data_IF_201818265035
#
_entry.id   IF_201818265035
#
_cell.length_a   1.000
_cell.length_b   1.000
_cell.length_c   1.000
_cell.angle_alpha   90.00
_cell.angle_beta   90.00
_cell.angle_gamma   90.00
#
_symmetry.space_group_name_H-M   'P 1'
#
loop_
_entity.id
_entity.type
_entity.pdbx_description
1 polymer ?
#
# COMPACT_ATOMS: atom_id res chain seq x y z
N UNK A 1 -18.11 23.45 7.26
CA UNK A 1 -17.80 23.16 5.75
C UNK A 1 -18.04 21.79 5.08
N UNK A 2 -18.86 21.62 4.34
CA UNK A 2 -18.88 20.17 4.04
C UNK A 2 -17.66 20.25 2.83
N UNK A 3 -17.15 18.57 3.61
CA UNK A 3 -16.46 17.91 3.01
C UNK A 3 -16.57 17.66 1.63
N UNK A 4 -15.97 17.95 0.69
CA UNK A 4 -16.10 17.47 -0.49
C UNK A 4 -16.85 18.88 -2.14
N UNK A 5 -17.88 20.51 -1.39
CA UNK A 5 -18.25 21.09 -2.01
C UNK A 5 -17.39 22.05 -2.63
N UNK A 6 -17.52 22.00 -4.19
CA UNK A 6 -17.06 23.08 -4.64
C UNK A 6 -16.14 24.29 -4.10
N UNK A 7 -16.78 25.19 -3.46
CA UNK A 7 -15.99 26.06 -2.18
C UNK A 7 -15.07 25.75 -1.56
N UNK A 8 -15.21 24.51 -1.28
CA UNK A 8 -13.92 23.97 -0.17
C UNK A 8 -12.96 23.69 -1.15
N UNK A 9 -12.99 23.09 -2.32
CA UNK A 9 -12.08 22.85 -3.52
C UNK A 9 -11.36 24.00 -3.92
N UNK A 10 -11.83 24.92 -3.91
CA UNK A 10 -11.54 26.47 -5.00
C UNK A 10 -11.03 27.08 -3.67
N UNK A 11 -11.13 27.09 -2.54
CA UNK A 11 -10.31 27.66 -1.07
C UNK A 11 -8.97 26.57 -1.32
N UNK A 12 -9.27 25.09 -1.20
CA UNK A 12 -7.90 24.59 -1.07
C UNK A 12 -6.76 25.00 -2.10
N UNK A 13 -7.58 24.97 -3.80
CA UNK A 13 -6.67 25.76 -4.53
C UNK A 13 -5.74 26.87 -4.44
N UNK A 14 -6.38 27.97 -3.76
CA UNK A 14 -6.21 28.90 -3.75
C UNK A 14 -5.24 29.35 -2.37
N UNK A 15 -5.41 28.60 -1.35
CA UNK A 15 -4.44 28.22 -0.40
C UNK A 15 -2.94 27.71 -0.92
N UNK A 16 -3.31 26.62 -1.73
CA UNK A 16 -2.47 25.75 -2.31
C UNK A 16 -1.16 26.97 -2.90
N UNK A 17 -1.85 28.09 -4.33
CA UNK A 17 -1.46 28.96 -4.66
C UNK A 17 -0.94 30.16 -3.98
N UNK A 18 -1.05 30.75 -3.21
CA UNK A 18 -0.60 31.42 -2.25
C UNK A 18 0.85 30.81 -1.41
N UNK A 19 0.47 29.90 -0.80
CA UNK A 19 1.61 29.21 -0.14
C UNK A 19 3.08 29.13 -1.26
N UNK A 20 2.26 28.30 -2.48
CA UNK A 20 3.68 27.82 -3.19
C UNK A 20 4.27 29.56 -4.34
N UNK A 21 3.62 30.59 -4.04
CA UNK A 21 4.12 31.44 -4.17
C UNK A 21 5.14 32.08 -3.31
N UNK A 22 4.64 32.42 -1.67
CA UNK A 22 5.17 32.89 -1.24
C UNK A 22 7.20 31.52 -0.81
N UNK A 23 6.83 30.62 -1.18
CA UNK A 23 8.06 29.49 -0.73
C UNK A 23 8.98 29.99 -2.28
N UNK A 24 8.17 30.13 -3.42
CA UNK A 24 9.25 30.28 -4.50
C UNK A 24 9.95 31.85 -4.51
N UNK A 25 9.44 32.39 -3.51
CA UNK A 25 9.76 34.14 -3.57
C UNK A 25 10.95 33.91 -2.67
N UNK A 26 11.30 32.70 -1.66
CA UNK A 26 12.27 32.56 -0.66
C UNK A 26 13.32 32.56 -1.63
N UNK A 27 14.39 33.50 -0.87
CA UNK A 27 15.96 33.17 -1.76
C UNK A 27 16.38 31.78 -1.39
N UNK A 28 16.57 31.00 -2.95
CA UNK A 28 17.66 29.82 -2.41
C UNK A 28 16.34 28.52 -2.77
N UNK A 29 14.98 28.85 -2.63
CA UNK A 29 14.49 28.03 -2.81
C UNK A 29 14.05 26.91 -4.06
N UNK A 30 15.01 27.58 -5.42
CA UNK A 30 14.91 26.75 -6.66
C UNK A 30 15.88 25.75 -6.20
N UNK A 31 17.03 26.18 -5.82
CA UNK A 31 18.18 25.08 -5.30
C UNK A 31 18.10 24.24 -4.48
N UNK A 32 17.10 24.35 -3.70
CA UNK A 32 16.75 23.36 -2.56
C UNK A 32 16.40 22.42 -2.92
N UNK A 33 15.24 22.80 -3.92
CA UNK A 33 14.14 22.20 -4.40
C UNK A 33 14.33 20.91 -5.65
N UNK A 34 15.52 21.73 -5.85
CA UNK A 34 16.61 20.71 -7.15
C UNK A 34 17.00 20.48 -6.92
N UNK A 35 18.25 20.29 -5.64
CA UNK A 35 18.41 19.08 -4.43
C UNK A 35 17.82 18.40 -4.29
N UNK A 36 16.77 18.10 -3.43
CA UNK A 36 15.13 17.54 -2.65
C UNK A 36 14.83 16.51 -3.85
N UNK A 37 14.81 17.12 -4.74
CA UNK A 37 14.07 16.57 -6.32
C UNK A 37 15.29 15.34 -6.59
N UNK A 38 16.76 15.49 -6.73
CA UNK A 38 17.78 14.87 -7.07
C UNK A 38 18.18 13.97 -6.03
N UNK A 39 17.97 14.57 -4.65
CA UNK A 39 18.74 13.00 -3.82
C UNK A 39 17.17 12.16 -3.21
N UNK A 40 16.16 12.57 -3.81
CA UNK A 40 15.13 11.98 -3.40
C UNK A 40 14.52 10.92 -5.03
N UNK A 41 14.99 11.27 -6.27
CA UNK A 41 14.81 10.50 -7.58
C UNK A 41 15.92 9.56 -7.57
N UNK A 42 16.70 9.61 -6.69
CA UNK A 42 17.71 8.71 -6.85
C UNK A 42 17.50 7.44 -6.35
N UNK A 43 16.96 6.31 -7.23
CA UNK A 43 17.23 4.77 -7.09
C UNK A 43 16.06 4.28 -7.77
N UNK A 44 16.59 2.97 -8.25
CA UNK A 44 15.95 1.72 -8.14
C UNK A 44 15.65 1.50 -6.60
N UNK A 45 15.77 1.73 -5.81
CA UNK A 45 15.91 1.73 -3.91
C UNK A 45 15.65 0.76 -3.64
N UNK A 46 15.36 -0.68 -2.90
CA UNK A 46 14.66 -0.88 -2.23
C UNK A 46 13.69 -0.67 -1.58
N UNK A 47 12.89 -0.94 -1.23
CA UNK A 47 11.19 -0.17 -0.76
C UNK A 47 11.30 -0.63 0.57
N UNK A 48 11.68 0.30 1.47
CA UNK A 48 12.03 0.13 2.75
C UNK A 48 12.37 -1.12 3.42
N UNK A 49 12.52 -1.18 4.65
CA UNK A 49 13.39 -2.80 5.21
C UNK A 49 12.81 -3.87 5.10
N UNK A 50 11.47 -3.91 4.61
CA UNK A 50 10.51 -4.94 4.66
C UNK A 50 11.04 -5.93 3.66
N UNK A 51 11.82 -6.65 4.49
CA UNK A 51 11.91 -8.03 3.45
C UNK A 51 11.87 -9.00 4.34
N UNK A 52 11.00 -10.06 3.92
CA UNK A 52 10.48 -11.35 4.53
C UNK A 52 10.97 -12.48 3.97
N UNK A 53 12.39 -13.47 4.87
CA UNK A 53 12.42 -14.65 4.49
C UNK A 53 11.53 -15.63 4.74
N UNK A 54 10.94 -16.55 3.93
CA UNK A 54 10.44 -17.65 4.20
C UNK A 54 11.17 -18.91 3.19
N UNK A 55 11.72 -19.55 4.16
CA UNK A 55 12.45 -21.19 3.71
C UNK A 55 13.50 -20.24 2.57
N UNK A 56 13.63 -20.46 1.75
CA UNK A 56 14.77 -20.27 0.43
C UNK A 56 14.70 -19.43 -0.06
N UNK A 57 13.31 -18.69 0.15
CA UNK A 57 12.63 -17.40 -1.05
C UNK A 57 12.50 -16.15 0.11
N UNK A 58 13.49 -15.23 -0.41
CA UNK A 58 13.02 -13.36 -0.46
C UNK A 58 11.70 -13.00 -0.75
N UNK A 59 11.10 -12.69 0.13
CA UNK A 59 10.08 -11.54 -0.20
C UNK A 59 10.49 -10.13 -0.24
N UNK A 60 10.30 -9.11 -1.00
CA UNK A 60 10.62 -7.57 -0.76
C UNK A 60 9.83 -6.69 -2.17
N UNK A 61 9.89 -5.12 -1.82
CA UNK A 61 9.35 -3.92 -2.37
C UNK A 61 10.50 -3.75 -3.27
N UNK A 62 10.28 -3.29 -4.34
CA UNK A 62 11.26 -2.15 -5.08
C UNK A 62 10.56 -1.61 -6.37
N UNK A 63 11.05 -0.20 -6.26
CA UNK A 63 10.71 0.89 -7.29
C UNK A 63 11.05 0.09 -8.66
N UNK A 64 10.43 -0.51 -9.75
CA UNK A 64 10.63 -0.40 -11.08
C UNK A 64 11.34 0.78 -11.65
N UNK A 65 11.06 2.37 -11.34
CA UNK A 65 11.53 3.41 -11.78
C UNK A 65 11.36 4.52 -10.92
N UNK A 66 12.31 5.49 -10.82
CA UNK A 66 12.23 6.74 -9.44
C UNK A 66 10.93 6.80 -9.21
N UNK A 67 10.09 7.74 -10.06
CA UNK A 67 8.71 7.98 -9.73
C UNK A 67 7.65 6.95 -9.56
N UNK A 68 7.59 5.54 -9.79
CA UNK A 68 7.18 4.48 -9.75
C UNK A 68 6.83 3.98 -8.65
N UNK A 69 5.25 3.40 -8.00
CA UNK A 69 4.99 2.61 -6.62
C UNK A 69 5.73 1.74 -6.76
N UNK A 70 6.11 1.71 -5.47
CA UNK A 70 6.51 -0.29 -5.02
C UNK A 70 5.84 -1.14 -5.49
N UNK A 71 6.64 -2.20 -6.34
CA UNK A 71 5.86 -3.66 -6.63
C UNK A 71 6.61 -4.56 -6.04
N UNK A 72 5.67 -5.95 -5.91
CA UNK A 72 6.26 -6.93 -4.69
C UNK A 72 6.94 -8.01 -5.52
N UNK A 73 7.85 -8.26 -5.08
CA UNK A 73 9.02 -9.32 -5.88
C UNK A 73 9.30 -10.57 -5.04
N UNK A 74 9.34 -11.39 -5.25
CA UNK A 74 10.00 -12.95 -4.86
C UNK A 74 11.47 -13.58 -5.53
N UNK A 75 12.23 -13.79 -4.93
CA UNK A 75 13.96 -14.42 -5.01
C UNK A 75 14.14 -15.22 -4.43
N UNK A 76 14.04 -16.64 -4.87
CA UNK A 76 15.13 -17.76 -4.38
C UNK A 76 16.30 -17.34 -3.64
N UNK A 77 17.27 -17.59 -2.95
CA UNK A 77 17.83 -17.71 -2.10
C UNK A 77 19.16 -18.57 -2.76
N UNK A 78 20.58 -18.01 -2.57
CA UNK A 78 21.28 -16.95 -2.42
C UNK A 78 21.35 -15.82 -3.53
N UNK A 79 20.83 -16.81 -4.94
CA UNK A 79 21.16 -16.05 -6.33
C UNK A 79 19.98 -16.19 -7.59
N UNK A 80 18.92 -16.59 -6.86
CA UNK A 80 17.94 -17.08 -8.50
C UNK A 80 17.45 -15.66 -8.37
N UNK A 81 16.73 -16.03 -9.58
CA UNK A 81 16.28 -15.05 -10.15
C UNK A 81 15.08 -14.00 -9.75
N UNK A 82 14.66 -12.60 -9.81
CA UNK A 82 13.63 -11.72 -9.30
C UNK A 82 12.94 -12.36 -10.33
N UNK A 83 11.32 -12.46 -9.65
CA UNK A 83 9.93 -12.93 -9.91
C UNK A 83 9.24 -11.69 -9.71
N UNK A 84 8.45 -10.92 -10.40
CA UNK A 84 7.40 -9.60 -10.31
C UNK A 84 6.00 -10.85 -9.42
N UNK A 85 5.63 -10.47 -8.72
CA UNK A 85 4.66 -10.97 -7.69
C UNK A 85 3.05 -10.16 -8.09
N UNK A 86 3.25 -8.83 -7.80
CA UNK A 86 2.21 -7.66 -7.66
C UNK A 86 3.07 -6.33 -8.14
N UNK A 87 1.94 -5.81 -9.24
CA UNK A 87 2.00 -4.57 -9.05
C UNK A 87 0.47 -3.63 -9.25
N UNK A 88 0.61 -2.90 -8.21
CA UNK A 88 -0.45 -2.22 -7.71
C UNK A 88 -1.16 -1.55 -8.52
N UNK A 89 -0.77 -0.67 -8.88
CA UNK A 89 -1.42 0.20 -10.17
C UNK A 89 -2.06 -1.25 -11.23
N UNK A 90 -1.01 -1.76 -12.17
CA UNK A 90 -1.44 -2.98 -13.04
C UNK A 90 -2.65 -3.93 -12.20
N UNK A 91 -2.48 -4.48 -11.21
CA UNK A 91 -3.55 -5.13 -10.68
C UNK A 91 -5.18 -4.70 -10.55
N UNK A 92 -4.81 -3.57 -9.69
CA UNK A 92 -6.11 -2.74 -9.70
C UNK A 92 -6.65 -1.88 -10.81
N UNK A 93 -6.02 -1.50 -11.56
CA UNK A 93 -6.31 -0.43 -12.19
C UNK A 93 -6.17 0.95 -11.88
N UNK A 94 -5.97 1.23 -10.60
CA UNK A 94 -6.07 2.59 -10.43
C UNK A 94 -4.91 2.84 -10.54
N UNK A 95 -4.61 4.20 -10.82
CA UNK A 95 -3.43 4.56 -10.60
C UNK A 95 -2.38 5.16 -9.44
N UNK A 96 -3.07 5.25 -8.63
CA UNK A 96 -2.61 6.21 -7.08
C UNK A 96 -2.62 4.87 -6.07
N UNK A 97 -2.78 3.39 -6.90
CA UNK A 97 -2.64 2.07 -6.00
C UNK A 97 -1.00 2.03 -5.54
N UNK A 98 -1.03 1.82 -4.04
CA UNK A 98 0.17 1.50 -3.73
C UNK A 98 -0.09 0.29 -2.72
N UNK A 99 1.17 -0.56 -2.11
CA UNK A 99 0.65 -1.91 -1.26
C UNK A 99 1.19 -1.29 -0.16
N UNK A 100 0.38 -1.19 0.99
CA UNK A 100 0.77 -1.26 2.56
C UNK A 100 1.48 -1.81 3.29
N UNK A 101 1.08 -2.82 3.25
CA UNK A 101 1.86 -4.10 4.07
C UNK A 101 1.64 -4.99 2.94
N UNK A 102 2.46 -6.07 3.05
CA UNK A 102 2.03 -7.78 3.00
C UNK A 102 2.42 -8.39 3.31
N UNK A 103 2.04 -9.76 4.21
CA UNK A 103 3.09 -11.57 4.57
C UNK A 103 3.01 -12.20 3.72
N UNK A 104 3.69 -13.15 3.43
CA UNK A 104 4.08 -14.17 2.93
C UNK A 104 3.31 -15.48 3.86
N UNK A 105 2.75 -16.36 3.52
CA UNK A 105 2.58 -17.63 4.10
C UNK A 105 3.83 -18.60 4.70
N UNK A 106 3.69 -19.22 5.95
CA UNK A 106 4.73 -20.08 6.24
C UNK A 106 5.19 -21.06 5.56
N UNK A 107 4.86 -21.26 4.32
CA UNK A 107 5.45 -21.93 3.79
C UNK A 107 5.66 -21.30 1.96
N UNK A 108 5.15 -20.30 1.98
CA UNK A 108 5.31 -18.83 0.48
C UNK A 108 5.01 -19.58 -0.36
N UNK A 109 3.96 -20.35 -0.47
CA UNK A 109 2.48 -20.58 -1.33
C UNK A 109 2.05 -19.60 -1.50
N UNK A 110 1.44 -18.54 -0.41
CA UNK A 110 0.23 -16.90 -0.91
C UNK A 110 1.13 -16.21 -0.62
N UNK A 111 0.67 -15.04 -0.39
CA UNK A 111 0.92 -13.87 -0.47
C UNK A 111 -0.47 -12.68 0.30
N UNK A 112 -0.57 -12.24 1.49
CA UNK A 112 -1.43 -11.45 1.83
C UNK A 112 -1.07 -10.01 1.42
N UNK A 113 -1.85 -9.26 1.19
CA UNK A 113 -1.39 -7.95 0.34
C UNK A 113 -2.65 -7.27 0.93
N UNK A 114 -1.97 -6.27 1.52
CA UNK A 114 -2.74 -4.55 1.89
C UNK A 114 -2.44 -3.77 0.68
N UNK A 115 -3.84 -3.36 -0.33
CA UNK A 115 -3.67 -2.60 -1.15
C UNK A 115 -4.44 -1.52 -1.29
N UNK A 116 -3.85 -0.29 -0.83
CA UNK A 116 -4.74 1.29 -0.79
C UNK A 116 -4.35 2.45 -1.79
N UNK A 117 -5.30 2.96 -2.19
CA UNK A 117 -5.58 3.95 -3.59
C UNK A 117 -4.82 5.30 -2.69
N UNK A 118 -4.26 6.50 -3.38
CA UNK A 118 -4.15 7.69 -3.55
C UNK A 118 -3.75 8.03 -1.98
N UNK A 119 -2.79 6.95 -1.31
CA UNK A 119 -2.46 7.39 0.24
C UNK A 119 -3.82 7.06 1.19
N UNK A 120 -4.88 6.66 0.59
CA UNK A 120 -6.39 6.53 2.05
C UNK A 120 -5.62 5.09 2.36
N UNK A 121 -6.16 5.29 3.91
CA UNK A 121 -5.69 4.40 4.97
C UNK A 121 -6.70 3.38 4.84
N UNK A 122 -7.82 3.51 3.67
CA UNK A 122 -8.65 2.28 3.54
C UNK A 122 -8.31 1.36 2.15
N UNK A 123 -7.65 0.28 3.40
CA UNK A 123 -6.77 -1.10 2.56
C UNK A 123 -8.15 -1.88 2.67
N UNK A 124 -7.93 -2.51 0.96
CA UNK A 124 -8.28 -3.72 0.75
C UNK A 124 -7.14 -4.64 0.62
N UNK A 125 -7.59 -6.22 1.33
CA UNK A 125 -7.02 -7.04 1.78
C UNK A 125 -6.97 -7.72 0.50
N UNK A 126 -5.94 -8.32 -0.06
CA UNK A 126 -6.23 -9.87 -1.16
C UNK A 126 -4.98 -11.06 -0.56
N UNK A 127 -5.66 -11.91 -1.20
CA UNK A 127 -4.48 -12.84 -1.23
C UNK A 127 -3.71 -13.39 -2.37
N UNK A 128 -2.37 -13.35 -2.74
CA UNK A 128 -1.57 -14.04 -3.87
C UNK A 128 -1.32 -14.98 -4.26
N UNK A 129 -1.47 -15.27 -5.07
CA UNK A 129 -1.02 -17.00 -5.43
C UNK A 129 0.36 -17.01 -5.79
N UNK A 130 1.35 -17.34 -5.35
CA UNK A 130 3.10 -17.10 -5.94
C UNK A 130 3.16 -18.00 -6.88
N UNK A 131 2.55 -18.90 -7.20
CA UNK A 131 2.96 -20.07 -8.36
C UNK A 131 2.51 -19.29 -9.84
N UNK A 132 1.56 -18.67 -9.49
CA UNK A 132 0.84 -18.13 -10.94
C UNK A 132 0.64 -16.62 -11.04
N UNK A 133 1.31 -15.82 -9.66
CA UNK A 133 1.21 -14.66 -9.71
C UNK A 133 -0.28 -14.03 -9.82
N UNK A 134 -1.22 -14.77 -9.25
CA UNK A 134 -2.06 -14.44 -9.56
C UNK A 134 -3.14 -14.34 -8.55
N UNK A 135 -4.10 -13.17 -8.29
CA UNK A 135 -4.93 -12.54 -7.18
C UNK A 135 -5.71 -13.98 -7.21
N UNK A 136 -6.14 -14.34 -5.86
CA UNK A 136 -7.37 -14.88 -5.41
C UNK A 136 -8.26 -14.34 -5.44
N UNK A 137 -9.91 -15.44 -5.88
CA UNK A 137 -10.90 -14.03 -5.61
C UNK A 137 -11.31 -13.67 -4.22
N UNK A 138 -10.70 -14.00 -3.55
CA UNK A 138 -10.71 -13.31 -2.20
C UNK A 138 -10.84 -11.56 -2.29
N UNK A 139 -11.66 -10.79 -1.76
CA UNK A 139 -11.84 -9.39 -1.47
C UNK A 139 -12.06 -9.03 -0.17
N UNK A 140 -11.44 -8.53 0.94
CA UNK A 140 -11.39 -8.35 2.14
C UNK A 140 -11.37 -6.66 1.94
N UNK A 141 -12.50 -5.97 2.07
CA UNK A 141 -12.59 -4.77 2.11
C UNK A 141 -12.45 -3.78 3.85
N UNK A 142 -12.21 -2.62 3.98
CA UNK A 142 -11.86 -2.44 5.08
C UNK A 142 -11.00 -2.99 6.12
N UNK A 143 -10.13 -3.21 5.70
CA UNK A 143 -9.23 -4.01 6.30
C UNK A 143 -8.21 -2.37 6.86
N UNK A 144 -8.56 -1.66 7.23
CA UNK A 144 -7.95 -0.38 7.69
C UNK A 144 -6.69 -0.89 8.82
N UNK A 145 -5.43 -0.61 8.10
CA UNK A 145 -4.28 -0.71 9.07
C UNK A 145 -4.27 -2.52 9.24
N UNK A 146 -4.89 -2.93 8.67
CA UNK A 146 -4.58 -4.38 8.83
C UNK A 146 -3.45 -5.52 8.56
N UNK A 147 -2.72 -5.91 9.52
CA UNK A 147 -1.70 -6.54 9.69
C UNK A 147 -2.14 -8.07 9.33
N UNK A 148 -2.12 -8.97 7.87
CA UNK A 148 -2.45 -10.60 8.74
C UNK A 148 -1.15 -11.08 9.09
N UNK A 149 -1.55 -11.93 10.14
CA UNK A 149 -1.03 -12.97 10.39
C UNK A 149 -1.20 -14.34 9.96
N UNK A 150 0.01 -15.46 9.56
CA UNK A 150 -0.72 -16.38 9.09
C UNK A 150 -0.81 -17.79 9.94
N UNK A 151 -1.72 -18.35 10.15
CA UNK A 151 -1.66 -19.74 11.11
C UNK A 151 -0.36 -20.76 10.35
N UNK A 152 0.49 -21.28 11.52
CA UNK A 152 1.37 -21.93 11.29
C UNK A 152 1.01 -23.16 10.29
N UNK A 153 0.12 -23.60 9.61
CA UNK A 153 -0.24 -24.63 8.35
C UNK A 153 -0.49 -24.29 7.55
N UNK A 154 -0.50 -22.60 7.16
CA UNK A 154 -0.20 -21.40 6.14
C UNK A 154 -1.78 -21.64 5.18
N UNK A 155 -3.10 -22.12 5.86
CA UNK A 155 -4.17 -22.74 5.40
C UNK A 155 -5.48 -21.09 5.58
N UNK A 156 -4.77 -20.24 6.08
CA UNK A 156 -5.49 -19.23 7.27
C UNK A 156 -4.60 -18.28 7.57
N UNK A 157 -5.02 -16.99 7.87
CA UNK A 157 -4.68 -15.82 8.36
C UNK A 157 -5.53 -14.67 9.28
N UNK A 158 -5.17 -14.39 10.54
CA UNK A 158 -6.14 -13.50 11.34
C UNK A 158 -5.64 -12.19 10.66
N UNK A 159 -6.73 -11.38 11.12
CA UNK A 159 -6.96 -9.80 10.47
C UNK A 159 -8.16 -9.17 10.92
N UNK A 160 -7.40 -7.59 11.12
CA UNK A 160 -8.48 -6.84 11.70
C UNK A 160 -8.91 -6.35 10.41
N UNK A 161 -10.59 -5.75 10.98
CA UNK A 161 -11.33 -5.29 9.95
C UNK A 161 -12.51 -4.22 10.96
N UNK A 162 -13.17 -3.03 10.31
CA UNK A 162 -13.59 -2.30 11.10
C UNK A 162 -15.07 -2.82 10.61
N UNK A 163 -15.73 -2.38 11.76
CA UNK A 163 -17.28 -2.79 11.15
C UNK A 163 -17.96 -2.59 10.33
N UNK A 164 -19.02 -3.27 9.17
CA UNK A 164 -20.04 -2.94 8.02
C UNK A 164 -20.63 -1.04 8.07
N UNK A 165 -20.60 -0.57 7.59
CA UNK A 165 -21.36 0.55 6.81
C UNK A 165 -22.93 0.22 7.51
N UNK A 166 -23.72 1.35 8.20
CA UNK A 166 -24.76 1.12 8.60
C UNK A 166 -25.79 2.58 8.66
N UNK A 167 -27.11 2.44 8.22
CA UNK A 167 -27.92 3.70 7.59
C UNK A 167 -27.63 4.58 9.03
N UNK A 168 -27.30 6.08 9.01
CA UNK A 168 -26.90 6.79 10.56
C UNK A 168 -25.70 6.40 10.62
N UNK A 169 -25.04 5.73 10.32
CA UNK A 169 -23.53 5.83 10.92
C UNK A 169 -22.95 6.88 10.90
N UNK A 170 -22.49 7.33 11.74
CA UNK A 170 -21.21 8.60 11.94
C UNK A 170 -19.85 8.50 11.29
N UNK A 171 -19.35 9.24 11.01
CA UNK A 171 -17.71 8.98 10.58
C UNK A 171 -16.97 8.61 11.36
N UNK A 172 -17.09 8.68 13.04
CA UNK A 172 -16.52 8.47 14.29
C UNK A 172 -17.09 6.94 14.64
N UNK A 173 -18.05 6.12 14.47
CA UNK A 173 -19.00 5.23 14.83
C UNK A 173 -17.98 4.03 13.97
N UNK A 174 -17.34 4.38 12.74
CA UNK A 174 -17.16 3.14 11.77
C UNK A 174 -15.70 2.95 11.87
N UNK A 175 -14.88 3.53 13.05
CA UNK A 175 -13.77 3.10 13.90
C UNK A 175 -14.18 2.13 15.41
N UNK A 176 -15.32 1.92 15.58
CA UNK A 176 -15.75 1.28 16.53
C UNK A 176 -16.75 -0.02 16.43
N UNK A 177 -16.27 -1.29 17.45
CA UNK A 177 -16.71 -2.36 17.03
C UNK A 177 -15.84 -3.60 15.76
N UNK A 178 -14.74 -2.43 15.72
CA UNK A 178 -13.36 -3.42 14.79
C UNK A 178 -13.37 -4.81 15.49
N UNK A 179 -13.23 -5.43 14.46
CA UNK A 179 -13.29 -6.87 14.93
C UNK A 179 -12.42 -7.96 13.97
N UNK A 180 -11.28 -8.47 15.06
CA UNK A 180 -10.61 -9.56 14.17
C UNK A 180 -11.34 -10.83 13.99
N UNK A 181 -10.57 -11.35 12.66
CA UNK A 181 -11.49 -11.59 11.48
C UNK A 181 -10.31 -13.50 11.26
N UNK A 182 -10.54 -14.42 11.26
CA UNK A 182 -9.97 -15.40 10.76
C UNK A 182 -10.52 -15.67 8.97
N UNK A 183 -9.43 -15.44 7.82
CA UNK A 183 -9.95 -15.87 6.66
C UNK A 183 -8.86 -17.36 6.12
N UNK A 184 -9.71 -18.08 5.40
CA UNK A 184 -8.92 -19.39 5.01
C UNK A 184 -9.03 -19.37 4.12
N UNK A 185 -8.52 -19.47 3.47
CA UNK A 185 -7.88 -20.19 1.70
C UNK A 185 -8.27 -20.94 1.44
#
# INVERSE_FOLDING_TARGET
MDAGGRRLADWIQEQNRITRNAMAAQPGYATLAAEVARLSGHGHGLGGIFSTRVGDTLFYERRLTDDGPFVLFSRPLPNGPETLLLNPVRTSGQAGASIQTYTPSPDGRFVAVALTNHGSEEAVLRVLKVSSQSLLPDVIDRARFAVPEWDPDGTSFYYDRLQRPFAGMTAAERFEHQTIYRHVI
#
